data_IF_236779362906
#
_entry.id   IF_236779362906
#
_cell.length_a   1.000
_cell.length_b   1.000
_cell.length_c   1.000
_cell.angle_alpha   90.00
_cell.angle_beta   90.00
_cell.angle_gamma   90.00
#
_symmetry.space_group_name_H-M   'P 1'
#
loop_
_entity.id
_entity.type
_entity.pdbx_description
1 polymer ?
#
# COMPACT_ATOMS: atom_id res chain seq x y z
N UNK A 1 17.39 10.43 -10.39
CA UNK A 1 18.90 10.84 -10.94
C UNK A 1 18.02 12.36 -11.57
N UNK A 2 17.94 12.00 -13.13
CA UNK A 2 17.65 13.12 -13.94
C UNK A 2 16.61 13.97 -14.10
N UNK A 3 15.42 12.99 -13.38
CA UNK A 3 13.81 13.84 -12.46
C UNK A 3 14.68 15.44 -11.62
N UNK A 4 15.39 14.78 -10.54
CA UNK A 4 15.71 15.48 -9.62
C UNK A 4 16.72 17.05 -10.04
N UNK A 5 17.74 16.42 -11.07
CA UNK A 5 18.60 17.37 -11.47
C UNK A 5 17.81 18.20 -12.43
N UNK A 6 16.75 17.75 -13.13
CA UNK A 6 16.13 18.50 -14.22
C UNK A 6 15.51 20.08 -13.24
N UNK A 7 14.62 19.48 -12.19
CA UNK A 7 14.04 20.30 -11.11
C UNK A 7 15.25 21.58 -10.78
N UNK A 8 16.22 20.95 -10.28
CA UNK A 8 17.11 21.92 -9.92
C UNK A 8 17.92 22.75 -10.85
N UNK A 9 17.69 22.11 -11.80
CA UNK A 9 18.41 23.30 -13.26
C UNK A 9 17.78 24.43 -14.06
N UNK A 10 16.60 23.96 -13.30
CA UNK A 10 15.39 25.00 -13.96
C UNK A 10 14.59 25.43 -12.43
N UNK A 11 15.34 25.44 -11.27
CA UNK A 11 15.54 26.28 -9.65
C UNK A 11 13.53 25.90 -9.11
N UNK A 12 13.24 24.72 -10.72
CA UNK A 12 11.55 24.33 -9.47
C UNK A 12 11.15 23.71 -8.38
N UNK A 13 13.01 23.07 -7.97
CA UNK A 13 12.85 22.05 -6.83
C UNK A 13 12.72 22.72 -5.78
N UNK A 14 12.60 23.63 -5.88
CA UNK A 14 12.07 25.26 -4.72
C UNK A 14 10.81 24.64 -4.35
N UNK A 15 9.94 24.82 -5.46
CA UNK A 15 8.45 24.67 -5.41
C UNK A 15 7.55 23.22 -5.60
N UNK A 16 8.65 22.31 -5.47
CA UNK A 16 8.18 21.19 -5.99
C UNK A 16 8.31 19.77 -5.04
N UNK A 17 6.79 19.27 -4.41
CA UNK A 17 7.11 18.15 -3.66
C UNK A 17 6.90 17.08 -4.62
N UNK A 18 8.17 16.12 -4.16
CA UNK A 18 8.24 14.77 -5.25
C UNK A 18 7.87 13.96 -4.24
N UNK A 19 6.75 12.93 -4.90
CA UNK A 19 6.35 12.02 -4.21
C UNK A 19 6.52 10.29 -4.74
N UNK A 20 7.42 9.91 -4.45
CA UNK A 20 7.14 8.15 -4.92
C UNK A 20 6.50 7.03 -3.91
N UNK A 21 5.96 6.20 -4.39
CA UNK A 21 4.87 5.01 -3.96
C UNK A 21 4.70 4.06 -5.21
N UNK A 22 4.67 3.04 -4.66
CA UNK A 22 4.15 1.31 -5.43
C UNK A 22 2.91 1.70 -5.17
N UNK A 23 2.30 1.03 -6.03
CA UNK A 23 0.90 0.51 -5.98
C UNK A 23 0.72 -0.84 -4.92
N UNK A 24 1.48 -1.80 -4.86
CA UNK A 24 1.40 -2.57 -4.04
C UNK A 24 2.45 -3.80 -4.16
N UNK A 25 2.84 -4.81 -3.21
CA UNK A 25 3.70 -5.87 -3.28
C UNK A 25 3.88 -6.43 -4.96
N UNK A 26 4.72 -7.21 -4.87
CA UNK A 26 5.48 -7.90 -6.00
C UNK A 26 4.46 -8.63 -6.50
N UNK A 27 4.60 -8.64 -8.40
CA UNK A 27 3.04 -9.54 -8.94
C UNK A 27 3.93 -10.91 -9.18
N UNK A 28 3.62 -12.13 -8.59
CA UNK A 28 4.24 -13.29 -8.86
C UNK A 28 3.45 -14.13 -10.39
N UNK A 29 2.52 -13.42 -10.42
CA UNK A 29 1.69 -13.80 -11.85
C UNK A 29 2.66 -14.27 -13.12
N UNK A 30 2.35 -14.94 -13.67
CA UNK A 30 3.43 -15.38 -15.09
C UNK A 30 2.76 -15.36 -15.93
N UNK A 31 2.84 -13.90 -16.61
CA UNK A 31 1.78 -13.09 -17.49
C UNK A 31 0.90 -11.98 -17.20
N UNK A 32 0.11 -11.89 -18.29
CA UNK A 32 -1.11 -10.72 -17.80
C UNK A 32 -2.40 -11.70 -18.08
N UNK A 33 -3.36 -11.99 -17.02
CA UNK A 33 -4.57 -12.50 -16.95
C UNK A 33 -5.28 -12.44 -18.39
N UNK A 34 -4.71 -11.32 -19.41
CA UNK A 34 -6.07 -11.17 -20.46
C UNK A 34 -5.25 -11.33 -21.88
N UNK A 35 -3.96 -12.19 -21.46
CA UNK A 35 -2.84 -11.92 -22.62
C UNK A 35 -2.65 -13.78 -22.46
N UNK A 36 -3.05 -14.73 -22.03
CA UNK A 36 -2.41 -15.87 -21.66
C UNK A 36 -2.39 -16.85 -22.70
N UNK A 37 -3.01 -16.38 -24.00
CA UNK A 37 -2.85 -17.21 -25.25
C UNK A 37 -1.35 -17.49 -25.69
N UNK A 38 -1.21 -18.77 -26.34
CA UNK A 38 -0.10 -18.80 -27.13
C UNK A 38 0.43 -17.73 -28.01
N UNK A 39 -0.35 -17.45 -28.90
CA UNK A 39 -0.49 -16.51 -29.95
C UNK A 39 -0.36 -15.25 -29.79
N UNK A 40 -0.32 -14.90 -28.20
CA UNK A 40 -0.15 -13.65 -27.67
C UNK A 40 1.59 -13.54 -27.46
N UNK A 41 2.02 -14.75 -27.04
CA UNK A 41 3.47 -14.86 -26.57
C UNK A 41 4.06 -14.68 -27.61
N UNK A 42 3.53 -15.37 -28.80
CA UNK A 42 4.56 -15.46 -30.24
C UNK A 42 5.04 -14.10 -30.68
N UNK A 43 4.41 -12.99 -30.07
CA UNK A 43 5.01 -11.84 -31.18
C UNK A 43 5.76 -11.07 -30.83
N UNK A 44 6.16 -11.51 -29.38
CA UNK A 44 7.65 -11.40 -28.55
C UNK A 44 8.75 -11.78 -28.74
N UNK A 45 9.97 -11.44 -28.91
CA UNK A 45 11.36 -11.81 -29.37
C UNK A 45 11.53 -12.08 -27.13
N UNK A 46 11.54 -13.13 -26.43
CA UNK A 46 11.09 -12.53 -25.06
C UNK A 46 13.13 -13.47 -24.59
N UNK A 47 14.19 -14.05 -25.73
CA UNK A 47 15.16 -14.36 -25.26
C UNK A 47 16.06 -13.31 -24.32
N UNK A 48 16.83 -14.29 -23.68
CA UNK A 48 17.59 -13.87 -22.49
C UNK A 48 18.22 -12.16 -23.22
N UNK A 49 19.27 -12.34 -24.27
CA UNK A 49 19.49 -11.22 -25.09
C UNK A 49 18.56 -10.21 -25.18
N UNK A 50 17.29 -10.25 -25.20
CA UNK A 50 15.86 -9.07 -25.95
C UNK A 50 15.81 -9.12 -24.59
N UNK A 51 15.33 -9.34 -23.22
CA UNK A 51 14.89 -9.05 -21.94
C UNK A 51 15.06 -7.44 -21.72
N UNK A 52 14.12 -6.92 -21.63
CA UNK A 52 14.12 -5.10 -21.48
C UNK A 52 14.40 -4.44 -22.42
N UNK A 53 14.20 -5.05 -23.57
CA UNK A 53 14.71 -4.23 -25.18
C UNK A 53 13.37 -4.51 -25.69
N UNK A 54 13.22 -3.49 -26.93
CA UNK A 54 12.57 -3.16 -28.02
C UNK A 54 11.76 -4.53 -28.27
N UNK A 55 10.35 -5.06 -28.54
CA UNK A 55 10.16 -6.44 -28.36
C UNK A 55 9.97 -7.26 -27.57
N UNK A 56 10.08 -7.16 -26.24
CA UNK A 56 10.24 -8.01 -25.10
C UNK A 56 9.15 -8.15 -24.73
N UNK A 57 8.13 -8.67 -24.16
CA UNK A 57 7.17 -8.34 -23.08
C UNK A 57 7.56 -9.47 -21.98
N UNK A 58 8.05 -9.65 -20.89
CA UNK A 58 8.31 -10.53 -19.78
C UNK A 58 7.86 -9.94 -18.56
N UNK A 59 6.96 -10.50 -17.78
CA UNK A 59 7.06 -10.81 -16.35
C UNK A 59 8.07 -11.77 -15.85
N UNK A 60 8.45 -11.11 -14.66
CA UNK A 60 9.70 -11.58 -13.63
C UNK A 60 9.12 -12.71 -12.79
N UNK A 61 7.50 -13.11 -12.77
CA UNK A 61 7.15 -14.44 -12.02
C UNK A 61 7.50 -14.72 -10.68
N UNK A 62 7.47 -15.95 -10.19
CA UNK A 62 6.98 -15.79 -8.53
C UNK A 62 8.85 -15.28 -7.82
N UNK A 63 9.89 -15.92 -8.50
CA UNK A 63 10.62 -16.31 -7.72
C UNK A 63 11.48 -14.34 -7.69
N UNK A 64 11.34 -13.93 -8.69
CA UNK A 64 11.76 -12.45 -8.75
C UNK A 64 10.84 -11.59 -8.35
N UNK A 65 9.92 -12.04 -7.73
CA UNK A 65 8.61 -11.45 -6.88
C UNK A 65 9.18 -11.77 -5.28
N UNK A 66 9.60 -12.78 -5.31
CA UNK A 66 9.56 -12.82 -3.78
C UNK A 66 11.35 -12.69 -3.65
N UNK A 67 12.43 -12.36 -4.28
CA UNK A 67 13.00 -11.33 -4.50
C UNK A 67 12.51 -10.00 -4.32
N UNK A 68 12.19 -9.26 -5.03
CA UNK A 68 11.56 -7.85 -4.86
C UNK A 68 10.72 -7.53 -3.70
N UNK A 69 10.09 -8.92 -3.28
CA UNK A 69 9.11 -9.08 -1.90
C UNK A 69 9.57 -9.07 -0.86
N UNK A 70 11.19 -9.49 -0.49
CA UNK A 70 12.14 -9.78 0.32
C UNK A 70 11.64 -8.44 1.40
N UNK A 71 11.65 -8.93 3.15
CA UNK A 71 11.93 -10.29 3.41
C UNK A 71 10.20 -11.16 3.35
N UNK A 72 8.99 -10.42 2.61
CA UNK A 72 7.87 -10.56 3.03
C UNK A 72 8.14 -12.30 2.04
N UNK A 73 8.45 -13.10 1.95
CA UNK A 73 8.43 -14.19 0.78
C UNK A 73 6.88 -14.89 1.12
N UNK A 74 6.35 -15.30 0.00
CA UNK A 74 5.14 -16.08 -0.53
C UNK A 74 3.73 -15.07 -0.03
N UNK A 75 4.10 -13.74 0.36
CA UNK A 75 2.88 -12.73 0.36
C UNK A 75 3.23 -11.80 -0.49
N UNK A 76 2.65 -11.63 -1.50
CA UNK A 76 2.49 -10.07 -2.96
C UNK A 76 1.11 -9.81 -3.25
N UNK A 77 1.44 -9.28 -4.14
CA UNK A 77 -0.03 -8.72 -5.10
C UNK A 77 -0.96 -9.76 -4.65
N UNK A 78 -2.40 -9.11 -4.93
CA UNK A 78 -3.53 -9.24 -4.36
C UNK A 78 -3.49 -10.30 -2.54
N UNK A 79 -2.59 -9.99 -1.89
CA UNK A 79 -3.26 -10.08 -0.77
C UNK A 79 -3.19 -8.92 0.61
N UNK A 80 -3.68 -9.36 1.34
CA UNK A 80 -3.80 -8.30 2.89
C UNK A 80 -2.72 -8.50 3.70
N UNK A 81 -2.18 -9.22 3.01
CA UNK A 81 -0.94 -9.93 3.88
C UNK A 81 0.63 -8.87 4.02
N UNK A 82 1.51 -8.72 5.01
CA UNK A 82 2.43 -7.55 4.75
C UNK A 82 2.93 -7.32 3.79
N UNK A 83 3.51 -8.51 2.98
CA UNK A 83 4.13 -8.36 1.48
C UNK A 83 3.09 -7.92 -0.06
N UNK A 84 1.96 -7.74 0.22
CA UNK A 84 0.76 -7.48 -0.54
C UNK A 84 0.78 -6.00 -0.27
N UNK A 85 1.07 -5.65 0.93
CA UNK A 85 0.52 -4.14 1.33
C UNK A 85 1.67 -3.03 1.96
N UNK A 86 2.40 -3.49 2.69
CA UNK A 86 3.78 -2.69 2.99
C UNK A 86 4.16 -2.81 1.55
N UNK A 87 4.61 -1.45 1.42
CA UNK A 87 5.31 -0.77 0.06
C UNK A 87 5.88 0.54 0.45
N UNK A 88 6.72 0.63 -0.40
CA UNK A 88 7.94 2.05 -0.51
C UNK A 88 7.17 2.96 -0.86
N UNK A 89 7.45 4.23 0.32
CA UNK A 89 6.51 5.29 0.28
C UNK A 89 7.79 6.62 0.48
N UNK A 90 8.27 7.29 -0.69
CA UNK A 90 9.23 8.54 -0.51
C UNK A 90 8.49 9.70 -0.70
N UNK A 91 8.64 10.63 0.15
CA UNK A 91 8.23 12.10 0.30
C UNK A 91 9.30 12.64 0.37
N UNK A 92 9.79 14.03 -0.69
CA UNK A 92 10.62 15.28 -0.49
C UNK A 92 10.23 16.46 -1.20
N UNK A 93 10.51 17.46 -0.47
CA UNK A 93 10.07 18.62 -1.07
C UNK A 93 10.50 19.97 0.25
N UNK A 94 9.70 21.28 -0.42
CA UNK A 94 9.72 22.35 0.67
C UNK A 94 8.89 22.08 1.75
N UNK A 95 9.53 22.21 2.72
CA UNK A 95 8.79 22.17 4.57
C UNK A 95 8.71 20.93 4.51
N UNK A 96 9.61 19.84 4.00
CA UNK A 96 9.46 18.63 4.85
C UNK A 96 10.74 18.47 5.57
N UNK A 97 10.96 18.51 7.11
CA UNK A 97 11.70 18.44 7.77
C UNK A 97 12.18 16.67 8.50
N UNK A 98 11.36 15.86 8.11
CA UNK A 98 12.02 14.38 8.27
C UNK A 98 12.64 13.69 7.22
N UNK A 99 13.46 14.80 7.16
CA UNK A 99 14.69 14.40 5.50
C UNK A 99 15.48 13.58 5.63
N UNK A 100 16.47 12.38 5.51
CA UNK A 100 17.44 11.76 5.30
C UNK A 100 17.28 10.45 6.25
N UNK A 101 15.62 10.41 6.52
CA UNK A 101 15.54 9.46 7.30
C UNK A 101 14.68 8.15 6.64
N UNK A 102 14.50 6.61 7.61
CA UNK A 102 13.47 5.98 7.25
C UNK A 102 12.59 6.43 8.30
N UNK A 103 10.81 6.19 8.34
CA UNK A 103 9.92 6.79 9.06
C UNK A 103 9.50 4.94 9.51
N UNK A 104 9.31 4.59 10.51
CA UNK A 104 8.00 3.72 10.47
C UNK A 104 6.44 3.69 10.66
N UNK A 105 6.94 5.38 10.53
CA UNK A 105 4.79 5.77 10.58
C UNK A 105 3.82 5.19 9.55
N UNK A 106 3.28 4.20 10.35
CA UNK A 106 2.29 4.47 9.17
C UNK A 106 1.19 5.34 8.25
N UNK A 107 1.37 4.91 7.35
CA UNK A 107 0.50 6.20 5.98
C UNK A 107 0.22 5.27 4.94
N UNK A 108 -1.07 5.10 4.91
CA UNK A 108 -2.14 4.26 3.79
C UNK A 108 -2.14 5.41 2.74
N UNK A 109 -2.46 4.87 1.41
CA UNK A 109 -2.16 5.05 0.23
C UNK A 109 -3.59 6.40 0.25
N UNK A 110 -4.63 6.33 0.60
CA UNK A 110 -5.86 6.92 0.71
C UNK A 110 -5.03 8.52 1.31
N UNK A 111 -4.00 9.01 2.46
CA UNK A 111 -3.71 9.64 3.16
C UNK A 111 -2.96 10.41 2.25
N UNK A 112 -2.72 9.84 1.01
CA UNK A 112 -1.53 10.89 0.18
C UNK A 112 -2.46 12.03 -0.07
N UNK A 113 -3.89 11.80 -1.24
CA UNK A 113 -3.89 12.78 -1.57
C UNK A 113 -4.72 13.80 -0.54
N UNK A 114 -5.10 13.70 0.70
CA UNK A 114 -5.77 14.81 1.91
C UNK A 114 -3.89 15.73 2.05
N UNK A 115 -2.86 14.80 1.87
CA UNK A 115 -1.65 14.89 2.17
C UNK A 115 -1.19 16.22 0.94
N UNK A 116 -1.45 16.06 0.17
CA UNK A 116 -0.93 16.71 -0.87
C UNK A 116 -1.91 17.91 -1.58
N UNK A 117 -3.13 17.77 -0.91
CA UNK A 117 -4.21 19.13 -1.18
C UNK A 117 -3.88 19.83 0.28
N UNK A 118 -3.39 19.59 1.40
CA UNK A 118 -3.63 20.34 2.20
C UNK A 118 -1.67 21.41 2.08
N UNK A 119 -0.59 20.48 1.65
CA UNK A 119 0.46 20.78 1.33
C UNK A 119 0.21 22.00 -0.37
N UNK A 120 -0.67 21.74 -1.14
CA UNK A 120 -1.28 22.77 -2.42
C UNK A 120 -2.33 24.09 -1.51
N UNK A 121 -2.51 23.97 -0.51
CA UNK A 121 -3.52 24.99 0.17
C UNK A 121 -4.51 24.63 -0.41
N UNK A 122 -5.39 23.60 -0.89
CA UNK A 122 -6.63 23.44 -1.53
C UNK A 122 -7.16 22.62 -0.75
N UNK A 123 -8.83 23.13 -0.19
CA UNK A 123 -9.55 22.72 0.20
C UNK A 123 -10.68 22.08 -0.33
N UNK A 124 -10.71 20.61 -0.79
CA UNK A 124 -11.23 19.40 -1.37
C UNK A 124 -12.82 19.67 -1.27
N UNK A 125 -13.38 19.83 0.07
CA UNK A 125 -14.85 20.24 0.13
C UNK A 125 -15.10 21.57 -0.49
N UNK A 126 -14.04 22.12 -0.82
CA UNK A 126 -14.43 23.68 -1.18
C UNK A 126 -14.55 23.71 -3.05
N UNK A 127 -13.70 23.34 -3.48
CA UNK A 127 -13.27 22.65 -4.98
C UNK A 127 -14.33 21.26 -5.42
N UNK A 128 -15.27 20.88 -4.55
CA UNK A 128 -15.99 19.78 -5.09
C UNK A 128 -17.32 19.80 -4.96
N UNK A 129 -17.43 21.13 -4.33
CA UNK A 129 -19.02 21.81 -3.95
C UNK A 129 -20.47 21.70 -4.87
N UNK A 130 -19.66 21.62 -5.81
CA UNK A 130 -21.03 21.42 -6.72
C UNK A 130 -21.51 20.36 -7.17
N UNK A 131 -21.24 18.73 -6.90
CA UNK A 131 -21.37 17.60 -6.35
C UNK A 131 -21.31 17.03 -5.54
N UNK A 132 -22.52 16.16 -4.99
CA UNK A 132 -22.45 15.38 -3.84
C UNK A 132 -20.90 14.05 -4.12
N UNK A 133 -20.08 14.72 -3.30
CA UNK A 133 -19.38 13.20 -3.01
C UNK A 133 -19.09 12.79 -2.10
N UNK A 134 -18.49 11.86 -2.06
CA UNK A 134 -18.28 10.95 -0.49
C UNK A 134 -17.12 11.46 0.20
N UNK A 135 -17.08 11.67 1.92
CA UNK A 135 -15.93 12.22 2.39
C UNK A 135 -14.53 11.86 2.08
N UNK A 136 -13.44 12.26 2.11
CA UNK A 136 -12.14 11.10 2.04
C UNK A 136 -12.08 10.61 3.74
N UNK A 137 -11.81 9.61 3.28
CA UNK A 137 -11.44 8.80 4.31
C UNK A 137 -10.19 9.20 5.09
N UNK A 138 -9.23 9.69 4.00
CA UNK A 138 -7.64 9.58 4.54
C UNK A 138 -7.20 10.95 5.67
N UNK A 139 -6.44 10.96 6.30
CA UNK A 139 -5.96 11.86 6.89
C UNK A 139 -4.59 12.40 6.43
N UNK A 140 -4.73 14.17 6.78
CA UNK A 140 -3.52 14.77 6.15
C UNK A 140 -1.84 14.47 7.02
N UNK A 141 -1.36 14.32 6.47
CA UNK A 141 0.47 13.63 7.07
C UNK A 141 1.55 14.88 7.15
N UNK A 142 0.69 16.40 6.58
CA UNK A 142 1.23 17.91 6.22
C UNK A 142 2.39 17.62 7.85
N UNK A 143 1.50 18.07 8.74
CA UNK A 143 1.91 18.77 10.22
C UNK A 143 2.86 17.89 10.48
N UNK A 144 2.67 16.53 11.00
CA UNK A 144 3.79 15.39 11.00
C UNK A 144 4.84 15.69 9.89
N UNK A 145 4.85 15.90 8.44
CA UNK A 145 5.85 15.71 7.64
C UNK A 145 7.04 16.72 7.87
N UNK A 146 5.96 18.27 7.93
CA UNK A 146 6.63 19.55 8.23
C UNK A 146 7.33 19.55 10.16
N UNK A 147 7.12 18.83 10.34
CA UNK A 147 7.78 18.64 12.48
C UNK A 147 6.64 19.75 13.28
N UNK A 148 5.58 20.07 12.95
CA UNK A 148 4.39 20.64 13.30
C UNK A 148 3.97 20.14 14.46
N UNK A 149 3.87 18.59 14.49
CA UNK A 149 3.35 17.82 15.78
C UNK A 149 4.14 16.72 15.52
N UNK A 150 4.45 15.71 16.45
CA UNK A 150 5.76 14.38 16.63
C UNK A 150 4.84 13.43 16.37
N UNK A 151 3.29 12.72 16.74
CA UNK A 151 3.06 12.15 16.71
C UNK A 151 2.48 12.21 14.96
N UNK A 152 2.28 10.53 14.42
CA UNK A 152 2.10 10.53 12.73
C UNK A 152 -0.09 10.75 13.50
N UNK A 153 -0.67 11.02 12.51
CA UNK A 153 -2.11 11.13 12.41
C UNK A 153 -3.00 10.07 12.63
N UNK A 154 -2.25 8.73 12.17
CA UNK A 154 -2.79 7.50 12.42
C UNK A 154 -2.08 6.78 12.79
N UNK A 155 -2.97 5.69 13.93
CA UNK A 155 -2.65 4.77 15.15
C UNK A 155 -3.51 3.41 13.67
N UNK A 156 -4.23 3.20 12.88
CA UNK A 156 -5.41 2.26 12.72
C UNK A 156 -5.71 2.61 10.92
N UNK A 157 -5.49 1.24 10.66
CA UNK A 157 -6.32 1.53 9.20
C UNK A 157 -6.86 -0.03 8.78
N UNK A 158 -8.05 0.13 7.81
CA UNK A 158 -8.25 -1.40 7.57
C UNK A 158 -7.69 -1.41 5.67
N UNK A 159 -8.03 -2.56 5.35
CA UNK A 159 -7.81 -2.96 3.97
C UNK A 159 -8.80 -3.88 3.59
N UNK A 160 -9.32 -4.18 2.43
CA UNK A 160 -9.87 -4.78 1.10
C UNK A 160 -9.02 -5.17 0.58
N UNK A 161 -9.17 -6.30 -0.10
CA UNK A 161 -9.01 -6.83 -1.61
C UNK A 161 -9.28 -8.41 -1.82
N UNK A 162 -10.28 -8.32 -2.45
CA UNK A 162 -10.56 -9.64 -3.14
C UNK A 162 -11.37 -10.79 -2.00
N UNK A 163 -11.66 -9.59 -1.16
CA UNK A 163 -12.58 -10.69 0.34
C UNK A 163 -11.72 -10.94 1.28
N UNK A 164 -10.42 -10.71 0.97
CA UNK A 164 -9.12 -10.38 1.86
C UNK A 164 -9.77 -9.41 2.61
N UNK A 165 -9.23 -9.63 3.99
CA UNK A 165 -9.57 -8.44 4.82
C UNK A 165 -8.18 -8.12 5.53
N UNK A 166 -8.10 -6.60 6.03
CA UNK A 166 -6.56 -6.24 7.29
C UNK A 166 -7.45 -5.46 7.79
N UNK A 167 -6.88 -5.39 9.65
CA UNK A 167 -7.23 -4.26 10.48
C UNK A 167 -5.44 -3.96 11.01
N UNK A 168 -5.17 -2.79 10.77
CA UNK A 168 -4.09 -2.65 11.71
C UNK A 168 -4.22 -1.45 12.73
N UNK A 169 -3.66 -2.13 13.65
CA UNK A 169 -4.27 -1.06 15.03
C UNK A 169 -2.53 -1.04 15.85
N UNK A 170 -1.67 0.40 15.59
CA UNK A 170 -0.42 0.59 16.11
C UNK A 170 -0.19 -1.30 15.65
N UNK A 171 1.15 -1.43 16.83
CA UNK A 171 1.63 -2.86 16.47
C UNK A 171 0.75 -4.10 15.97
N UNK A 172 -0.23 -4.18 16.12
CA UNK A 172 -1.44 -5.29 15.65
C UNK A 172 -2.04 -5.37 14.73
N UNK A 173 -1.95 -6.94 14.01
CA UNK A 173 -2.63 -6.85 12.83
C UNK A 173 -3.08 -8.07 12.83
N UNK A 174 -4.76 -7.79 12.90
CA UNK A 174 -5.85 -8.58 12.10
C UNK A 174 -5.93 -8.99 10.53
N UNK A 175 -5.74 -9.93 10.01
CA UNK A 175 -5.90 -10.71 8.63
C UNK A 175 -6.99 -11.39 8.89
N UNK A 176 -7.49 -11.44 7.58
CA UNK A 176 -8.08 -13.13 6.59
C UNK A 176 -7.83 -12.67 5.41
N UNK A 177 -7.05 -14.04 5.14
CA UNK A 177 -6.96 -14.03 4.15
C UNK A 177 -7.68 -15.60 3.50
N UNK A 178 -8.57 -15.53 2.32
CA UNK A 178 -9.70 -15.96 2.02
C UNK A 178 -8.87 -17.04 0.67
N UNK A 179 -8.88 -18.42 0.97
CA UNK A 179 -8.06 -19.43 -0.08
C UNK A 179 -9.08 -19.53 -1.44
N UNK A 180 -8.36 -20.11 -2.09
CA UNK A 180 -9.15 -19.80 -3.70
C UNK A 180 -10.00 -20.86 -3.25
N UNK A 181 -11.56 -20.59 -3.40
CA UNK A 181 -12.38 -21.10 -3.49
C UNK A 181 -13.50 -21.03 -2.45
N UNK A 182 -13.11 -20.69 -1.60
CA UNK A 182 -13.96 -20.48 -0.15
C UNK A 182 -14.31 -18.86 -0.20
N UNK A 183 -15.50 -18.32 0.31
CA UNK A 183 -16.13 -17.57 0.93
C UNK A 183 -15.38 -16.70 2.05
N UNK A 184 -15.68 -15.32 2.31
CA UNK A 184 -15.10 -14.61 3.01
C UNK A 184 -15.55 -14.69 4.66
N UNK A 185 -16.78 -15.41 4.85
CA UNK A 185 -17.40 -15.66 5.86
C UNK A 185 -16.52 -17.15 6.37
N UNK A 186 -16.28 -18.27 5.90
CA UNK A 186 -15.65 -19.27 6.27
C UNK A 186 -13.62 -19.17 6.60
N UNK A 187 -13.37 -18.26 6.33
CA UNK A 187 -11.76 -17.75 6.31
C UNK A 187 -12.30 -17.48 7.42
N UNK A 188 -10.94 -17.83 8.79
CA UNK A 188 -10.97 -17.12 10.21
C UNK A 188 -10.08 -16.37 10.11
N UNK A 189 -10.08 -15.17 11.13
CA UNK A 189 -9.25 -13.93 11.54
C UNK A 189 -8.07 -14.89 11.82
N UNK A 190 -7.13 -14.12 11.51
CA UNK A 190 -5.47 -14.67 12.23
C UNK A 190 -4.91 -12.91 12.84
N UNK A 191 -4.19 -13.11 14.17
CA UNK A 191 -3.63 -12.04 14.66
C UNK A 191 -2.44 -12.16 14.59
N UNK A 192 -1.45 -11.15 14.70
CA UNK A 192 0.02 -11.15 14.56
C UNK A 192 0.52 -9.46 15.30
N UNK A 193 1.65 -9.63 16.17
CA UNK A 193 2.08 -8.60 16.50
C UNK A 193 3.17 -8.75 15.63
N UNK A 194 3.30 -7.27 14.92
CA UNK A 194 3.95 -6.78 13.58
C UNK A 194 6.03 -5.98 14.24
N UNK A 195 5.68 -5.58 15.36
CA UNK A 195 6.94 -5.45 16.14
C UNK A 195 7.34 -6.74 16.34
N UNK A 196 7.07 -7.70 16.91
CA UNK A 196 7.75 -9.04 17.10
C UNK A 196 8.11 -10.07 16.03
N UNK A 197 7.10 -10.07 15.25
CA UNK A 197 6.82 -10.81 14.18
C UNK A 197 6.13 -9.82 12.51
N UNK A 198 7.07 -9.11 12.38
CA UNK A 198 6.77 -8.30 10.85
C UNK A 198 6.75 -9.33 9.77
N UNK A 199 6.44 -10.57 9.57
CA UNK A 199 6.49 -11.27 8.58
C UNK A 199 5.30 -12.40 8.62
N UNK A 200 4.32 -11.88 9.78
CA UNK A 200 3.27 -12.51 9.88
C UNK A 200 3.23 -14.38 9.89
N UNK A 201 4.32 -14.96 10.52
CA UNK A 201 4.84 -15.84 10.43
C UNK A 201 3.64 -17.11 11.87
N UNK A 202 3.58 -16.16 12.78
CA UNK A 202 2.87 -16.89 14.22
C UNK A 202 1.83 -16.33 14.47
N UNK A 203 0.67 -17.22 14.19
CA UNK A 203 -0.95 -16.54 14.14
C UNK A 203 -0.94 -16.71 15.95
N UNK A 204 -1.37 -15.67 16.49
CA UNK A 204 -1.44 -15.41 18.33
C UNK A 204 -2.58 -15.16 18.51
N UNK A 205 -3.75 -15.54 17.56
CA UNK A 205 -5.16 -15.24 17.68
C UNK A 205 -6.21 -16.21 18.97
N UNK A 206 -5.62 -17.23 19.26
CA UNK A 206 -6.05 -18.34 19.99
C UNK A 206 -5.50 -17.74 21.38
N UNK A 207 -4.52 -17.05 21.22
CA UNK A 207 -4.45 -16.73 22.72
C UNK A 207 -4.42 -15.01 23.12
N UNK A 208 -5.03 -14.07 22.18
CA UNK A 208 -5.94 -12.67 22.24
C UNK A 208 -6.95 -12.62 21.93
N UNK A 209 -8.04 -13.47 22.26
CA UNK A 209 -9.15 -13.57 21.67
C UNK A 209 -10.06 -12.15 22.05
N UNK A 210 -9.72 -11.46 23.07
CA UNK A 210 -10.51 -10.43 23.01
C UNK A 210 -9.79 -9.11 22.32
N UNK A 211 -8.83 -9.43 22.25
CA UNK A 211 -8.14 -8.12 20.67
C UNK A 211 -9.08 -8.53 19.38
N UNK A 212 -8.89 -10.10 19.26
CA UNK A 212 -9.31 -10.32 17.71
C UNK A 212 -10.94 -10.02 17.64
N UNK A 213 -11.66 -10.14 18.84
CA UNK A 213 -13.29 -9.71 18.90
C UNK A 213 -13.26 -7.83 18.37
N UNK A 214 -12.52 -7.12 19.25
CA UNK A 214 -12.40 -5.56 19.47
C UNK A 214 -11.88 -5.41 17.78
N UNK A 215 -10.95 -6.13 17.30
CA UNK A 215 -10.02 -5.61 16.18
C UNK A 215 -10.96 -5.88 14.67
N UNK A 216 -12.02 -7.36 15.02
CA UNK A 216 -12.80 -7.18 13.46
C UNK A 216 -14.26 -6.59 14.09
N UNK A 217 -14.53 -5.99 15.19
CA UNK A 217 -15.48 -5.43 15.00
C UNK A 217 -14.99 -3.68 15.15
N UNK A 218 -14.13 -3.29 15.25
CA UNK A 218 -13.37 -2.08 14.50
C UNK A 218 -13.36 -1.90 12.84
N UNK A 219 -12.72 -3.38 11.89
CA UNK A 219 -12.67 -3.44 10.61
C UNK A 219 -14.40 -3.54 10.25
N UNK A 220 -15.58 -4.40 10.88
CA UNK A 220 -16.70 -4.22 10.18
C UNK A 220 -17.34 -2.78 10.24
N UNK A 221 -16.78 -1.88 11.31
CA UNK A 221 -17.22 -0.68 11.36
C UNK A 221 -16.31 0.08 10.17
N UNK A 222 -15.29 -0.09 9.62
CA UNK A 222 -14.85 0.65 8.79
C UNK A 222 -15.20 0.07 7.60
N UNK A 223 -15.43 -1.11 7.15
CA UNK A 223 -16.09 -1.69 5.84
C UNK A 223 -17.34 -1.09 5.99
N UNK A 224 -18.19 -0.83 6.92
CA UNK A 224 -19.34 -0.04 6.89
C UNK A 224 -19.43 1.39 6.34
N UNK A 225 -18.29 1.99 6.62
CA UNK A 225 -18.04 3.55 6.32
C UNK A 225 -17.56 3.35 5.26
N UNK A 226 -16.97 2.63 4.65
CA UNK A 226 -16.48 2.83 3.40
C UNK A 226 -16.98 1.61 1.79
N UNK A 227 -18.28 1.56 2.26
CA UNK A 227 -18.84 0.79 1.57
C UNK A 227 -18.00 -0.75 1.07
N UNK A 228 -17.40 -1.08 1.40
CA UNK A 228 -16.51 -2.86 1.27
C UNK A 228 -17.55 -3.32 1.93
N UNK A 229 -17.82 -4.67 0.82
CA UNK A 229 -18.52 -5.69 1.23
C UNK A 229 -18.08 -6.95 0.87
#
# INVERSE_FOLDING_TARGET
GTLMETLKQTGRDKNTLLVFLTDNGANPAQGFYYESTPEFWKQFDNSYDNVGRKGSFVSYGPHWANVSNAPYANYHKTTSAQGGINTDFMISGPGITRHGKIDASTMAVYDVAPTLYEFAGIDPNKSLAKKPVLPMIGVSFKRYLTGEVQEPPRGNYGVELHHQAAWVDGEWKLRRLVPRGLTAGDAPWQLFNLHDDPLETHDVAAEHPDRVKAMSEAYEAFAKRTMVT
#
